data_IF_036699837468
#
_entry.id   IF_036699837468
#
_cell.length_a   1.000
_cell.length_b   1.000
_cell.length_c   1.000
_cell.angle_alpha   90.00
_cell.angle_beta   90.00
_cell.angle_gamma   90.00
#
_symmetry.space_group_name_H-M   'P 1'
#
loop_
_entity.id
_entity.type
_entity.pdbx_description
1 polymer ?
#
# COMPACT_ATOMS: atom_id res chain seq x y z
N UNK A 1 -28.35 6.28 2.62
CA UNK A 1 -27.62 6.21 2.45
C UNK A 1 -26.48 7.18 3.02
N UNK A 2 -25.97 6.71 4.24
CA UNK A 2 -24.70 7.22 4.98
C UNK A 2 -23.45 7.78 3.31
N UNK A 3 -23.73 8.96 3.00
CA UNK A 3 -22.36 9.08 2.24
C UNK A 3 -20.91 9.02 3.03
N UNK A 4 -20.15 8.25 3.04
CA UNK A 4 -19.14 8.42 3.44
C UNK A 4 -17.93 9.18 2.39
N UNK A 5 -17.65 9.87 3.55
CA UNK A 5 -16.61 11.05 3.28
C UNK A 5 -15.00 10.31 3.01
N UNK A 6 -14.58 10.27 1.84
CA UNK A 6 -13.22 9.74 1.66
C UNK A 6 -12.07 10.50 2.28
N UNK A 7 -12.56 11.55 3.26
CA UNK A 7 -11.27 12.91 3.44
C UNK A 7 -10.69 11.93 5.24
N UNK A 8 -11.30 11.58 5.47
CA UNK A 8 -11.01 11.01 7.11
C UNK A 8 -10.16 9.55 7.15
N UNK A 9 -9.28 9.61 6.33
CA UNK A 9 -8.55 8.38 6.11
C UNK A 9 -7.51 8.44 7.02
N UNK A 10 -7.87 8.58 8.25
CA UNK A 10 -6.92 8.71 9.56
C UNK A 10 -7.35 7.62 10.52
N UNK A 11 -6.39 6.91 11.46
CA UNK A 11 -6.11 5.94 12.07
C UNK A 11 -6.94 6.29 13.40
N UNK A 12 -8.25 7.16 12.99
CA UNK A 12 -9.19 7.87 13.83
C UNK A 12 -10.86 7.08 13.83
N UNK A 13 -10.98 6.23 13.04
CA UNK A 13 -11.92 5.59 13.01
C UNK A 13 -11.87 3.55 12.86
N UNK A 14 -10.70 3.46 13.03
CA UNK A 14 -10.47 2.03 13.18
C UNK A 14 -11.06 1.53 14.60
N UNK A 15 -12.64 1.09 14.49
CA UNK A 15 -13.06 0.90 15.72
C UNK A 15 -13.34 -0.58 15.80
N UNK A 16 -13.18 -1.41 16.68
CA UNK A 16 -13.81 -2.95 16.40
C UNK A 16 -14.16 -3.56 17.70
N UNK A 17 -15.51 -3.51 17.34
CA UNK A 17 -15.69 -3.71 18.76
C UNK A 17 -16.26 -2.53 20.08
N UNK A 18 -15.85 -1.44 19.41
CA UNK A 18 -15.55 -0.10 19.88
C UNK A 18 -14.53 0.82 20.40
N UNK A 19 -13.51 -0.07 20.36
CA UNK A 19 -12.37 -0.46 20.95
C UNK A 19 -11.20 0.08 19.62
N UNK A 20 -10.36 1.39 19.72
CA UNK A 20 -9.51 1.54 18.75
C UNK A 20 -8.67 0.30 18.75
N UNK A 21 -8.59 0.26 17.49
CA UNK A 21 -7.20 -1.02 16.96
C UNK A 21 -6.33 -0.27 16.21
N UNK A 22 -5.16 -0.65 16.41
CA UNK A 22 -3.85 -0.93 15.56
C UNK A 22 -4.07 -1.20 14.11
N UNK A 23 -3.75 -0.65 13.11
CA UNK A 23 -3.82 -0.57 11.76
C UNK A 23 -2.52 -2.24 11.55
N UNK A 24 -2.03 -1.82 12.65
CA UNK A 24 -0.79 -3.07 11.92
C UNK A 24 -1.31 -4.34 12.51
N UNK A 25 -1.80 -4.42 14.10
CA UNK A 25 -2.25 -5.56 14.35
C UNK A 25 -3.02 -6.11 13.17
N UNK A 26 -4.24 -5.38 13.06
CA UNK A 26 -5.38 -6.14 11.71
C UNK A 26 -4.34 -6.47 10.25
N UNK A 27 -3.32 -5.39 10.39
CA UNK A 27 -2.38 -6.54 9.27
C UNK A 27 -2.02 -7.60 8.95
N UNK A 28 -1.55 -7.85 10.55
CA UNK A 28 -0.83 -9.23 10.97
C UNK A 28 -1.71 -9.95 11.11
N UNK A 29 -3.00 -10.09 11.66
CA UNK A 29 -4.25 -11.00 11.40
C UNK A 29 -4.50 -11.57 9.91
N UNK A 30 -4.52 -10.33 8.98
CA UNK A 30 -4.92 -10.42 7.51
C UNK A 30 -3.44 -11.40 7.00
N UNK A 31 -2.36 -11.07 7.39
CA UNK A 31 -0.81 -11.54 7.00
C UNK A 31 -0.86 -12.93 7.76
N UNK A 32 -2.27 -13.72 8.89
CA UNK A 32 -1.67 -14.72 9.55
C UNK A 32 -2.15 -15.35 8.68
N UNK A 33 -3.90 -14.98 8.42
CA UNK A 33 -5.02 -15.94 7.45
C UNK A 33 -4.76 -15.92 5.93
N UNK A 34 -4.13 -15.30 5.30
CA UNK A 34 -3.85 -14.97 3.51
C UNK A 34 -2.20 -16.19 3.57
N UNK A 35 -1.40 -16.33 4.67
CA UNK A 35 -0.68 -17.44 4.62
C UNK A 35 -1.25 -19.39 5.05
N UNK A 36 -2.40 -18.97 5.24
CA UNK A 36 -3.16 -20.36 5.33
C UNK A 36 -3.58 -20.60 4.30
N UNK A 37 -4.20 -19.58 3.38
CA UNK A 37 -5.06 -19.95 1.95
C UNK A 37 -3.75 -19.93 0.60
N UNK A 38 -2.84 -19.16 0.96
CA UNK A 38 -2.08 -18.79 -0.81
C UNK A 38 -0.01 -18.66 0.59
N UNK A 39 0.37 -19.55 0.85
CA UNK A 39 1.25 -19.58 1.64
C UNK A 39 2.61 -18.98 0.34
N UNK A 40 2.69 -18.96 -0.55
CA UNK A 40 3.47 -18.66 -1.28
C UNK A 40 3.38 -16.78 -1.66
N UNK A 41 2.58 -16.33 -0.86
CA UNK A 41 2.46 -14.59 -0.84
C UNK A 41 2.88 -14.21 0.17
N UNK A 42 3.90 -14.05 0.21
CA UNK A 42 4.48 -13.13 1.37
C UNK A 42 4.97 -11.78 1.02
N UNK A 43 5.24 -10.75 1.81
CA UNK A 43 5.99 -9.62 1.32
C UNK A 43 5.43 -8.52 0.57
N UNK A 44 6.09 -8.82 -0.57
CA UNK A 44 5.97 -7.18 -1.85
C UNK A 44 5.08 -8.13 -3.00
N UNK A 45 5.21 -9.58 -3.18
CA UNK A 45 3.97 -10.15 -4.12
C UNK A 45 2.48 -9.66 -3.40
N UNK A 46 2.42 -10.13 -2.04
CA UNK A 46 1.05 -10.18 -1.91
C UNK A 46 0.78 -7.89 -1.68
N UNK A 47 2.19 -7.24 -1.84
CA UNK A 47 1.44 -5.89 -1.68
C UNK A 47 1.23 -5.57 -2.99
N UNK A 48 2.12 -6.19 -4.27
CA UNK A 48 1.65 -5.84 -5.68
C UNK A 48 0.17 -6.89 -6.05
N UNK A 49 0.12 -7.34 -5.44
CA UNK A 49 -1.29 -8.09 -5.59
C UNK A 49 -2.50 -7.69 -5.55
N UNK A 50 -2.42 -6.83 -3.89
CA UNK A 50 -3.43 -5.71 -3.42
C UNK A 50 -3.31 -4.40 -4.36
N UNK A 51 -2.23 -4.18 -4.88
CA UNK A 51 -2.07 -3.17 -5.94
C UNK A 51 -3.09 -3.62 -7.23
N UNK A 52 -2.88 -4.81 -7.39
CA UNK A 52 -3.13 -4.90 -9.15
C UNK A 52 -4.89 -5.14 -8.99
N UNK A 53 -5.57 -6.01 -7.60
CA UNK A 53 -6.82 -6.05 -7.14
C UNK A 53 -7.58 -4.53 -6.83
N UNK A 54 -6.88 -3.79 -6.23
CA UNK A 54 -7.02 -1.98 -6.02
C UNK A 54 -7.49 -1.47 -7.53
N UNK A 55 -6.36 -1.70 -8.14
CA UNK A 55 -6.59 -0.76 -9.64
C UNK A 55 -7.37 -1.68 -10.46
N UNK A 56 -7.71 -2.74 -10.73
CA UNK A 56 -8.76 -3.69 -10.91
C UNK A 56 -10.25 -3.13 -11.10
N UNK A 57 -10.64 -2.98 -9.85
CA UNK A 57 -11.87 -2.32 -9.30
C UNK A 57 -11.78 -0.95 -9.68
N UNK A 58 -10.46 0.20 -9.78
CA UNK A 58 -11.01 1.31 -10.23
C UNK A 58 -11.24 1.36 -11.46
N UNK A 59 -10.69 0.78 -12.16
CA UNK A 59 -10.97 0.35 -14.08
C UNK A 59 -12.40 -0.26 -14.94
N UNK A 60 -12.81 -0.99 -13.54
CA UNK A 60 -14.05 -2.17 -13.68
C UNK A 60 -15.21 -0.91 -13.38
N UNK A 61 -15.10 -0.52 -12.37
CA UNK A 61 -16.05 1.02 -11.84
C UNK A 61 -15.90 2.09 -12.73
N UNK A 62 -15.38 1.96 -13.63
CA UNK A 62 -15.02 2.67 -14.76
C UNK A 62 -15.88 3.12 -15.90
N UNK A 63 -15.56 1.45 -16.35
CA UNK A 63 -16.34 1.10 -17.43
C UNK A 63 -15.16 0.76 -18.73
N UNK A 64 -13.67 0.75 -18.49
CA UNK A 64 -13.16 0.73 -18.83
C UNK A 64 -12.88 -0.46 -19.75
N UNK A 65 -12.70 -0.52 -21.07
CA UNK A 65 -12.72 -1.79 -22.24
C UNK A 65 -11.49 -2.17 -21.78
N UNK A 66 -11.49 -3.83 -21.38
CA UNK A 66 -10.16 -4.81 -21.27
C UNK A 66 -9.50 -4.80 -22.59
N UNK A 67 -7.91 -4.45 -22.15
CA UNK A 67 -6.63 -4.25 -23.28
C UNK A 67 -6.29 -3.20 -23.78
N UNK A 68 -7.04 -1.76 -23.80
CA UNK A 68 -6.66 -0.67 -23.71
C UNK A 68 -5.39 -0.54 -24.20
N UNK A 69 -4.67 -0.36 -24.75
CA UNK A 69 -3.02 0.29 -24.48
C UNK A 69 -2.85 0.92 -24.36
N UNK A 70 -3.51 1.94 -23.73
CA UNK A 70 -3.70 3.09 -23.47
C UNK A 70 -3.65 3.57 -21.75
N UNK A 71 -3.90 2.44 -21.27
CA UNK A 71 -4.47 2.19 -19.45
C UNK A 71 -3.27 1.60 -18.91
N UNK A 72 -1.94 1.74 -18.87
CA UNK A 72 -0.83 0.77 -18.13
C UNK A 72 -1.47 0.16 -16.92
N UNK A 73 -1.81 -0.88 -17.36
CA UNK A 73 -1.92 -2.29 -15.99
C UNK A 73 -3.72 -1.98 -15.91
N UNK A 74 -4.26 -2.40 -16.97
CA UNK A 74 -5.46 -3.10 -16.79
C UNK A 74 -5.51 -4.35 -17.54
N UNK A 75 -5.71 -5.57 -16.49
CA UNK A 75 -5.42 -6.80 -17.22
C UNK A 75 -6.77 -7.09 -15.83
N UNK A 76 -7.34 -8.21 -16.32
CA UNK A 76 -8.07 -9.23 -15.90
C UNK A 76 -7.28 -9.82 -14.60
N UNK A 77 -7.81 -10.06 -13.26
CA UNK A 77 -7.22 -10.62 -11.82
C UNK A 77 -6.55 -12.13 -12.46
N UNK A 78 -5.51 -12.49 -12.31
CA UNK A 78 -5.23 -14.06 -11.72
C UNK A 78 -6.11 -15.08 -11.15
N UNK A 79 -6.01 -15.78 -10.87
CA UNK A 79 -6.54 -16.90 -10.33
C UNK A 79 -6.08 -16.30 -8.54
N UNK A 80 -5.07 -16.14 -8.17
CA UNK A 80 -4.25 -16.13 -7.14
C UNK A 80 -4.88 -14.75 -6.50
N UNK A 81 -4.86 -13.91 -7.57
CA UNK A 81 -5.47 -12.56 -7.23
C UNK A 81 -7.39 -12.54 -7.33
N UNK A 82 -7.70 -13.18 -7.38
CA UNK A 82 -8.93 -13.51 -7.16
C UNK A 82 -9.52 -14.12 -6.15
N UNK A 83 -8.81 -15.27 -6.19
CA UNK A 83 -8.89 -15.84 -4.52
C UNK A 83 -8.20 -15.06 -3.38
N UNK A 84 -7.48 -13.71 -3.39
CA UNK A 84 -7.19 -13.34 -1.95
C UNK A 84 -8.28 -12.29 -2.38
N UNK A 85 -9.02 -11.66 -3.31
CA UNK A 85 -9.85 -10.97 -3.70
C UNK A 85 -11.22 -11.32 -3.26
N UNK A 86 -11.68 -12.46 -3.38
CA UNK A 86 -12.90 -13.21 -2.32
C UNK A 86 -12.39 -13.16 -1.07
N UNK A 87 -11.73 -13.72 -0.91
CA UNK A 87 -10.84 -13.54 0.79
C UNK A 87 -11.63 -12.02 1.56
N UNK A 88 -10.90 -11.53 0.76
CA UNK A 88 -11.52 -10.03 1.51
C UNK A 88 -12.32 -9.62 1.17
N UNK A 89 -13.45 -9.48 0.20
CA UNK A 89 -14.83 -9.88 0.21
C UNK A 89 -15.71 -10.22 1.57
N UNK A 90 -14.98 -11.54 1.65
CA UNK A 90 -15.98 -13.00 3.02
C UNK A 90 -15.46 -11.86 4.14
N UNK A 91 -14.65 -11.48 4.35
CA UNK A 91 -14.38 -10.55 5.39
C UNK A 91 -14.16 -9.18 5.92
N UNK A 92 -15.18 -8.38 4.78
CA UNK A 92 -15.90 -7.05 4.83
C UNK A 92 -14.11 -6.09 4.58
N UNK A 93 -13.47 -6.88 3.97
CA UNK A 93 -12.27 -5.82 3.51
C UNK A 93 -12.25 -5.27 2.39
N UNK A 94 -12.61 -3.96 2.27
CA UNK A 94 -12.10 -3.15 1.01
C UNK A 94 -10.81 -3.32 0.72
N UNK A 95 -10.49 -3.22 -0.68
CA UNK A 95 -9.65 -3.35 -1.20
C UNK A 95 -7.99 -2.33 -1.26
N UNK A 96 -9.02 -1.03 -1.38
CA UNK A 96 -8.42 -0.22 -1.44
C UNK A 96 -7.79 0.68 0.01
N UNK A 97 -8.35 0.27 0.64
CA UNK A 97 -7.96 0.52 1.82
C UNK A 97 -7.05 -0.59 2.74
N UNK A 98 -6.99 -1.77 2.53
CA UNK A 98 -6.23 -2.79 2.86
C UNK A 98 -4.75 -2.79 2.01
N UNK A 99 -4.96 -2.56 0.71
CA UNK A 99 -3.83 -2.08 0.27
C UNK A 99 -3.03 -0.75 0.88
N UNK A 100 -3.81 -0.15 1.69
CA UNK A 100 -3.28 1.63 2.00
C UNK A 100 -2.26 0.80 3.19
N UNK A 101 -3.37 -0.28 4.20
CA UNK A 101 -2.61 -0.18 5.32
C UNK A 101 -1.77 -1.25 5.65
N UNK A 102 -1.27 -2.15 4.39
CA UNK A 102 -0.14 -2.90 3.71
C UNK A 102 1.13 -1.98 3.61
N UNK A 103 1.01 -1.11 2.65
CA UNK A 103 1.71 -0.01 2.31
C UNK A 103 2.39 0.78 3.85
N UNK A 104 1.53 0.85 4.88
CA UNK A 104 1.61 2.03 5.91
C UNK A 104 3.29 0.81 6.75
N UNK A 105 2.98 -0.80 6.49
CA UNK A 105 4.00 -1.55 6.91
C UNK A 105 5.79 -1.45 6.98
N UNK A 106 5.35 -0.62 5.31
CA UNK A 106 6.67 -0.29 4.99
C UNK A 106 7.35 1.21 5.54
N UNK A 107 6.69 2.03 5.86
CA UNK A 107 7.00 3.40 6.65
C UNK A 107 8.07 3.25 7.76
N UNK A 108 9.09 4.04 7.68
CA UNK A 108 9.85 4.27 8.69
C UNK A 108 9.42 4.21 10.22
N UNK A 109 10.23 2.97 10.90
CA UNK A 109 9.57 3.10 12.38
C UNK A 109 9.28 4.25 13.26
N UNK A 110 9.69 5.35 13.13
CA UNK A 110 9.51 6.68 13.52
C UNK A 110 8.52 7.21 13.36
N UNK A 111 8.15 7.01 12.03
CA UNK A 111 6.88 7.35 11.93
C UNK A 111 5.75 6.33 11.84
N UNK A 112 5.93 5.10 11.95
CA UNK A 112 4.94 4.22 11.92
C UNK A 112 4.28 4.52 13.71
N UNK A 113 5.46 5.04 14.44
CA UNK A 113 5.03 4.91 15.93
C UNK A 113 4.25 5.96 16.28
N UNK A 114 4.59 6.99 15.53
CA UNK A 114 3.97 7.46 15.36
C UNK A 114 2.55 8.17 15.41
N UNK A 115 2.08 7.25 13.66
CA UNK A 115 0.71 6.68 13.22
C UNK A 115 0.16 5.60 13.92
N UNK A 116 0.79 5.03 14.88
CA UNK A 116 0.10 4.21 16.01
C UNK A 116 -0.69 4.75 17.03
N UNK A 117 0.38 5.75 17.84
CA UNK A 117 -0.07 6.62 18.95
C UNK A 117 -1.00 7.38 18.81
N UNK A 118 -1.16 7.70 17.23
CA UNK A 118 -2.19 8.73 16.59
C UNK A 118 -2.17 10.29 16.26
N UNK A 119 -1.17 10.35 16.86
CA UNK A 119 -0.37 11.68 16.52
C UNK A 119 -0.02 12.05 15.22
N UNK A 120 -0.08 11.42 14.35
CA UNK A 120 0.08 11.71 12.71
C UNK A 120 -1.31 10.34 12.03
N UNK A 121 -1.61 11.43 10.88
CA UNK A 121 -2.64 11.16 10.29
C UNK A 121 -1.86 10.21 8.56
N UNK A 122 -2.99 8.77 8.29
CA UNK A 122 -2.00 7.68 7.41
C UNK A 122 -1.64 8.92 6.01
N UNK A 123 -2.23 9.91 5.82
CA UNK A 123 -2.10 11.11 4.51
C UNK A 123 -0.14 11.17 4.89
N UNK A 124 -0.47 12.35 6.20
CA UNK A 124 0.61 12.59 6.52
C UNK A 124 1.48 11.73 6.43
N UNK A 125 1.80 10.30 7.25
CA UNK A 125 2.57 9.00 7.15
C UNK A 125 3.24 8.92 5.76
N UNK A 126 2.38 8.90 4.86
CA UNK A 126 2.83 8.76 3.80
C UNK A 126 3.49 9.73 3.18
N UNK A 127 3.04 11.18 3.08
CA UNK A 127 3.80 12.21 2.55
C UNK A 127 5.50 12.50 3.35
N UNK A 128 5.47 12.12 4.23
CA UNK A 128 6.96 12.26 4.84
C UNK A 128 7.56 10.99 4.38
N UNK A 129 7.05 9.58 4.47
CA UNK A 129 8.04 8.77 4.06
C UNK A 129 8.38 8.85 2.41
N UNK A 130 7.22 9.41 1.74
CA UNK A 130 7.50 9.57 0.60
C UNK A 130 8.76 10.72 -0.01
N UNK A 131 8.82 11.77 0.92
CA UNK A 131 9.54 13.07 1.24
C UNK A 131 11.12 12.45 1.53
N UNK A 132 11.16 11.21 2.25
CA UNK A 132 12.69 11.10 3.02
C UNK A 132 13.00 9.93 1.76
N UNK A 133 12.22 9.52 1.15
CA UNK A 133 12.67 8.81 -0.39
C UNK A 133 13.29 8.96 -1.47
N UNK A 134 12.70 10.35 -1.79
CA UNK A 134 13.11 11.14 -2.54
C UNK A 134 14.18 12.05 -2.09
N UNK A 135 14.02 12.44 -1.12
CA UNK A 135 15.92 13.02 -0.48
C UNK A 135 16.72 11.77 -0.34
N UNK A 136 16.52 10.67 -0.06
CA UNK A 136 17.49 9.71 0.01
C UNK A 136 17.88 9.42 -1.58
N UNK A 137 16.75 8.76 -3.06
CA UNK A 137 16.89 9.03 -4.35
C UNK A 137 17.90 10.23 -4.49
N UNK A 138 18.05 11.38 -4.17
CA UNK A 138 18.33 12.69 -4.34
C UNK A 138 19.87 12.74 -4.33
N UNK A 139 20.38 12.40 -2.85
CA UNK A 139 21.66 12.13 -2.36
C UNK A 139 22.42 10.60 -2.94
N UNK A 140 22.01 9.54 -2.81
CA UNK A 140 22.37 8.33 -3.86
C UNK A 140 22.67 9.46 -4.97
N UNK A 141 22.29 9.71 -5.65
CA UNK A 141 22.24 10.68 -7.43
C UNK A 141 23.21 11.51 -7.41
N UNK A 142 23.46 12.49 -6.61
CA UNK A 142 24.55 13.15 -6.32
C UNK A 142 26.06 12.61 -6.16
N UNK A 143 25.74 11.27 -4.93
CA UNK A 143 27.14 10.74 -5.11
C UNK A 143 27.53 9.91 -6.11
N UNK A 144 26.71 9.53 -7.13
CA UNK A 144 27.11 9.36 -8.40
C UNK A 144 27.62 9.78 -9.29
N UNK A 145 27.33 11.22 -9.38
CA UNK A 145 27.72 12.19 -10.29
C UNK A 145 29.06 12.75 -9.72
N UNK A 146 29.47 12.98 -7.81
CA UNK A 146 30.87 13.23 -8.06
C UNK A 146 31.90 11.89 -8.19
N UNK A 147 30.98 10.54 -7.56
CA UNK A 147 32.03 9.58 -8.41
C UNK A 147 32.25 9.65 -10.06
N UNK A 148 31.93 10.15 -10.96
CA UNK A 148 31.60 9.88 -12.11
C UNK A 148 32.93 11.05 -12.36
N UNK A 149 32.48 12.04 -11.78
CA UNK A 149 33.66 12.98 -11.74
C UNK A 149 34.87 12.81 -11.84
N UNK A 150 34.83 12.18 -10.34
CA UNK A 150 36.01 11.96 -9.69
C UNK A 150 37.19 10.73 -11.25
N UNK A 151 36.34 9.70 -11.14
CA UNK A 151 37.02 9.01 -12.06
C UNK A 151 37.22 9.75 -14.06
N UNK A 152 36.66 10.81 -14.16
CA UNK A 152 37.09 11.32 -15.69
C UNK A 152 37.78 12.28 -14.96
N UNK A 153 38.36 12.92 -14.06
CA UNK A 153 39.46 14.04 -13.64
C UNK A 153 40.36 13.35 -13.29
N UNK A 154 40.89 11.71 -13.00
CA UNK A 154 41.44 10.57 -12.83
C UNK A 154 42.02 10.27 -14.18
N UNK A 155 41.67 10.54 -15.29
CA UNK A 155 41.89 10.21 -16.54
C UNK A 155 42.66 11.32 -17.05
#
# INVERSE_FOLDING_TARGET
MKKMSYDRIGNTHIRENGKKRSIFDKVNEIKSAIKTILPELEGDKLIAMLSKIRTYLAHKKKGVPIGRHGWKGYRDLTFNEKVLYEYLLKQGLCPSTTYRWFIATRIPSDVRDKLEKGQLSMKKAFQISANRRRVKESNTGLMMIEELRTIVRGL
#
